data_IF_866727544131
#
_entry.id   IF_866727544131
#
_cell.length_a   1.000
_cell.length_b   1.000
_cell.length_c   1.000
_cell.angle_alpha   90.00
_cell.angle_beta   90.00
_cell.angle_gamma   90.00
#
_symmetry.space_group_name_H-M   'P 1'
#
loop_
_entity.id
_entity.type
_entity.pdbx_description
1 polymer ?
#
# COMPACT_ATOMS: atom_id res chain seq x y z
N UNK A 1 -5.77 -1.27 2.91
CA UNK A 1 -5.58 -2.15 3.93
C UNK A 1 -4.25 -1.12 4.13
N UNK A 2 -4.12 -0.97 5.45
CA UNK A 2 -2.59 -0.82 6.46
C UNK A 2 -2.70 -1.68 7.20
N UNK A 3 -1.80 -2.64 7.83
CA UNK A 3 -1.16 -3.05 8.88
C UNK A 3 0.31 -3.16 9.74
N UNK A 4 0.28 -3.01 10.59
CA UNK A 4 1.92 -3.38 11.23
C UNK A 4 1.49 -3.64 12.77
N UNK A 5 2.79 -3.95 13.14
CA UNK A 5 2.54 -4.43 14.86
C UNK A 5 2.30 -3.45 15.94
N UNK A 6 2.21 -2.12 15.37
CA UNK A 6 1.87 -1.25 16.35
C UNK A 6 1.57 -0.18 15.03
N UNK A 7 0.04 0.77 15.27
CA UNK A 7 -0.14 2.03 15.11
C UNK A 7 -0.98 2.96 15.68
N UNK A 8 0.20 4.18 15.32
CA UNK A 8 -0.63 5.83 15.66
C UNK A 8 -0.89 6.22 14.40
N UNK A 9 -2.47 6.83 14.94
CA UNK A 9 -3.23 7.36 13.54
C UNK A 9 -3.73 8.54 14.54
N UNK A 10 -3.28 10.23 14.17
CA UNK A 10 -3.50 11.41 14.57
C UNK A 10 -4.46 12.03 13.82
N UNK A 11 -5.81 12.57 14.56
CA UNK A 11 -6.70 12.84 13.68
C UNK A 11 -7.36 14.25 14.85
N UNK A 12 -7.53 15.58 13.69
CA UNK A 12 -7.44 16.85 14.06
C UNK A 12 -9.14 16.76 13.25
N UNK A 13 -10.05 17.52 13.94
CA UNK A 13 -11.17 17.70 13.81
C UNK A 13 -11.97 17.08 12.65
N UNK A 14 -11.80 15.74 13.53
CA UNK A 14 -12.41 14.28 12.69
C UNK A 14 -12.26 13.79 11.29
N UNK A 15 -10.53 14.23 10.77
CA UNK A 15 -10.37 13.41 9.99
C UNK A 15 -8.72 13.53 10.38
N UNK A 16 -7.99 12.04 9.64
CA UNK A 16 -6.72 11.88 9.89
C UNK A 16 -5.87 13.09 9.29
N UNK A 17 -4.67 13.45 10.09
CA UNK A 17 -3.65 14.01 9.72
C UNK A 17 -2.85 13.10 9.45
N UNK A 18 -1.97 12.28 10.34
CA UNK A 18 -0.74 11.07 10.45
C UNK A 18 -1.17 9.91 10.45
N UNK A 19 -0.26 8.97 9.89
CA UNK A 19 -0.14 7.31 10.68
C UNK A 19 1.13 7.49 10.78
N UNK A 20 1.35 7.22 11.94
CA UNK A 20 2.79 6.27 11.98
C UNK A 20 2.92 4.44 12.23
N UNK A 21 3.10 3.52 11.28
CA UNK A 21 3.10 2.39 11.30
C UNK A 21 4.96 1.45 11.69
N UNK A 22 4.87 0.45 12.91
CA UNK A 22 5.55 0.33 13.37
C UNK A 22 5.87 -1.05 13.50
N UNK A 23 7.08 -1.74 12.61
CA UNK A 23 7.09 -3.01 12.04
C UNK A 23 6.28 -4.13 11.46
N UNK A 24 6.51 -4.85 10.81
CA UNK A 24 6.00 -5.59 9.80
C UNK A 24 4.83 -4.55 8.65
N UNK A 25 5.07 -3.49 8.85
CA UNK A 25 4.13 -2.44 8.22
C UNK A 25 4.13 -2.64 6.59
N UNK A 26 2.72 -2.95 6.16
CA UNK A 26 2.28 -3.09 5.47
C UNK A 26 1.05 -1.95 5.03
N UNK A 27 0.92 -1.81 3.61
CA UNK A 27 0.14 -1.54 3.16
C UNK A 27 -0.66 -2.10 1.51
N UNK A 28 -1.93 -2.45 1.45
CA UNK A 28 -1.72 -3.20 0.36
C UNK A 28 -3.37 -2.72 -0.42
N UNK A 29 -3.42 -2.42 -1.71
CA UNK A 29 -4.45 -1.86 -2.36
C UNK A 29 -5.10 -2.33 -3.28
N UNK A 30 -6.26 -2.98 -3.51
CA UNK A 30 -6.86 -3.83 -4.78
C UNK A 30 -6.99 -2.82 -5.78
N UNK A 31 -6.22 -3.68 -6.72
CA UNK A 31 -5.86 -2.66 -8.56
C UNK A 31 -7.59 -3.12 -9.04
N UNK A 32 -7.94 -1.60 -8.94
CA UNK A 32 -9.40 -1.87 -9.20
C UNK A 32 -10.76 -3.31 -9.02
N UNK A 33 -11.07 -3.36 -9.99
CA UNK A 33 -11.80 -4.58 -10.11
C UNK A 33 -11.49 -5.82 -10.49
N UNK A 34 -9.64 -5.74 -10.40
CA UNK A 34 -8.87 -7.12 -10.39
C UNK A 34 -8.43 -8.22 -9.78
N UNK A 35 -7.88 -9.10 -9.48
CA UNK A 35 -7.45 -9.69 -8.42
C UNK A 35 -6.19 -9.35 -7.80
N UNK A 36 -5.13 -8.54 -8.69
CA UNK A 36 -4.00 -7.91 -7.94
C UNK A 36 -4.28 -6.98 -7.07
N UNK A 37 -3.11 -6.99 -6.17
CA UNK A 37 -2.84 -6.26 -5.08
C UNK A 37 -1.64 -5.69 -5.44
N UNK A 38 -1.43 -4.23 -5.13
CA UNK A 38 -0.92 -3.03 -5.13
C UNK A 38 -0.15 -3.20 -3.26
N UNK A 39 0.77 -3.38 -3.76
CA UNK A 39 1.61 -3.73 -1.90
C UNK A 39 3.05 -2.91 -1.53
N UNK A 40 2.96 -2.30 -0.75
CA UNK A 40 3.66 -1.34 -0.21
C UNK A 40 4.51 -2.05 1.60
N UNK A 41 5.72 -2.40 1.69
CA UNK A 41 6.14 -2.49 2.97
C UNK A 41 7.71 -2.04 3.13
N UNK A 42 7.42 -1.85 4.31
CA UNK A 42 8.80 -1.59 5.31
C UNK A 42 8.89 -1.99 6.99
N UNK A 43 10.16 -1.65 7.33
CA UNK A 43 10.11 -1.87 8.77
C UNK A 43 9.13 -0.67 9.51
N UNK A 44 9.13 0.63 8.93
CA UNK A 44 8.17 1.65 8.91
C UNK A 44 7.52 2.07 8.23
N UNK A 45 6.26 2.53 8.10
CA UNK A 45 5.15 3.13 6.93
C UNK A 45 4.40 4.75 7.92
N UNK A 46 4.85 5.97 7.35
CA UNK A 46 4.36 6.79 7.59
C UNK A 46 3.26 7.58 6.53
N UNK A 47 2.55 8.04 6.92
CA UNK A 47 1.59 8.33 5.80
C UNK A 47 0.77 9.93 6.59
N UNK A 48 1.22 11.05 5.60
CA UNK A 48 0.33 12.46 5.54
C UNK A 48 -1.05 12.86 5.14
N UNK A 49 -1.93 12.86 5.67
CA UNK A 49 -3.08 13.41 5.33
C UNK A 49 -3.25 14.97 5.28
N UNK A 50 -3.87 15.34 3.68
CA UNK A 50 -4.49 16.53 3.87
C UNK A 50 -6.23 16.61 3.64
N UNK A 51 -7.00 17.04 4.36
CA UNK A 51 -8.18 16.93 4.45
C UNK A 51 -8.73 15.70 4.27
N UNK A 52 -8.03 14.73 5.07
CA UNK A 52 -8.30 13.10 5.45
C UNK A 52 -8.18 12.72 4.67
N UNK A 53 -7.62 12.81 3.76
CA UNK A 53 -7.40 12.12 2.47
C UNK A 53 -5.69 11.76 2.13
N UNK A 54 -5.27 10.69 2.00
CA UNK A 54 -4.16 10.47 1.96
C UNK A 54 -3.30 11.27 1.30
N UNK A 55 -2.10 11.96 1.53
CA UNK A 55 -1.45 12.91 0.41
C UNK A 55 0.19 12.27 0.03
N UNK A 56 0.65 11.34 1.26
CA UNK A 56 1.89 10.82 0.96
C UNK A 56 2.23 10.07 1.78
N UNK A 57 2.76 8.60 1.45
CA UNK A 57 3.25 7.19 1.79
C UNK A 57 4.69 7.29 1.79
N UNK A 58 5.42 7.28 2.97
CA UNK A 58 6.78 6.72 3.19
C UNK A 58 6.93 5.36 3.79
N UNK A 59 7.16 4.50 2.98
CA UNK A 59 8.33 3.02 3.61
C UNK A 59 9.63 3.77 3.75
N UNK A 60 10.11 2.87 4.76
CA UNK A 60 11.71 3.13 5.48
C UNK A 60 12.27 1.74 5.98
N UNK A 61 13.35 1.07 5.73
CA UNK A 61 14.02 0.06 6.43
C UNK A 61 13.65 -1.21 5.32
N UNK A 62 14.29 -2.03 4.52
CA UNK A 62 14.14 -3.03 3.68
C UNK A 62 12.67 -2.70 2.90
N UNK A 63 12.85 -1.45 2.38
CA UNK A 63 11.26 -1.26 1.56
C UNK A 63 10.96 -2.09 0.33
N UNK A 64 9.92 -2.44 0.39
CA UNK A 64 9.51 -3.40 -0.97
C UNK A 64 8.57 -3.00 -1.50
N UNK A 65 8.36 -3.70 -2.33
CA UNK A 65 7.24 -2.57 -3.41
C UNK A 65 6.80 -3.95 -4.51
N UNK A 66 5.71 -4.25 -4.91
CA UNK A 66 4.74 -4.57 -5.57
C UNK A 66 4.01 -3.30 -6.60
N UNK A 67 4.18 -3.48 -7.83
CA UNK A 67 2.79 -2.54 -8.17
C UNK A 67 2.81 -2.78 -9.88
N UNK A 68 1.58 -2.90 -10.15
CA UNK A 68 0.24 -3.66 -11.32
C UNK A 68 -0.04 -2.10 -11.87
N UNK A 69 0.99 -1.52 -12.97
CA UNK A 69 1.04 -0.49 -13.65
C UNK A 69 0.08 -0.97 -14.84
N UNK A 70 -0.98 0.43 -15.27
CA UNK A 70 -2.10 0.48 -15.87
C UNK A 70 -1.86 1.32 -17.18
N UNK A 71 -2.14 1.58 -18.14
CA UNK A 71 -2.11 2.63 -19.06
C UNK A 71 -3.54 3.02 -19.00
N UNK A 72 -3.13 4.22 -19.94
CA UNK A 72 -5.24 5.05 -19.88
C UNK A 72 -6.37 4.50 -19.97
N UNK A 73 -6.32 3.27 -20.74
CA UNK A 73 -7.17 2.62 -20.67
C UNK A 73 -7.65 1.53 -19.68
N UNK A 74 -6.99 2.00 -18.80
CA UNK A 74 -6.99 0.71 -17.74
C UNK A 74 -6.44 -0.90 -17.99
N UNK A 75 -5.96 -0.87 -18.92
CA UNK A 75 -5.10 -2.05 -19.36
C UNK A 75 -3.46 -2.29 -18.59
N UNK A 76 -3.44 -3.71 -18.23
CA UNK A 76 -2.38 -4.28 -17.48
C UNK A 76 -1.11 -3.81 -18.32
N UNK A 77 -0.03 -3.09 -18.35
CA UNK A 77 1.48 -2.93 -19.16
C UNK A 77 1.93 -4.07 -18.31
N UNK A 78 2.23 -4.18 -17.05
CA UNK A 78 2.98 -5.25 -16.65
C UNK A 78 3.35 -5.08 -14.57
N UNK A 79 3.95 -5.97 -14.18
CA UNK A 79 3.97 -5.85 -12.42
C UNK A 79 5.45 -5.63 -12.58
N UNK A 80 5.52 -4.15 -11.31
CA UNK A 80 6.88 -4.25 -11.24
C UNK A 80 6.80 -4.77 -9.88
N UNK A 81 8.25 -5.39 -9.22
CA UNK A 81 8.37 -5.70 -8.33
C UNK A 81 9.93 -5.04 -8.05
N UNK A 82 10.10 -4.32 -7.10
CA UNK A 82 11.06 -3.46 -6.25
C UNK A 82 11.78 -3.42 -4.72
N UNK A 83 13.02 -3.66 -4.80
CA UNK A 83 13.36 -2.88 -3.21
C UNK A 83 13.98 -2.01 -3.31
N UNK A 84 14.05 -0.67 -2.15
CA UNK A 84 14.98 0.44 -1.96
C UNK A 84 15.01 0.61 -0.28
N UNK A 85 16.32 1.10 -0.04
CA UNK A 85 16.05 1.70 1.55
C UNK A 85 15.12 2.88 1.81
N UNK A 86 14.73 3.63 0.91
CA UNK A 86 13.29 4.32 1.16
C UNK A 86 12.34 4.51 -0.07
N UNK A 87 11.25 4.26 -0.02
CA UNK A 87 10.20 4.49 -1.19
C UNK A 87 9.20 5.21 -0.45
N UNK A 88 8.81 6.79 -1.12
CA UNK A 88 8.08 7.22 -1.15
C UNK A 88 6.85 7.42 -2.00
N UNK A 89 5.74 7.25 -2.04
CA UNK A 89 4.18 7.13 -2.84
C UNK A 89 3.64 8.73 -2.72
N UNK A 90 3.38 9.46 -3.52
CA UNK A 90 2.61 10.59 -3.28
C UNK A 90 1.09 10.00 -4.45
N UNK A 91 0.18 10.78 -3.37
CA UNK A 91 -1.12 10.95 -4.16
C UNK A 91 -2.35 11.91 -4.52
N UNK A 92 -2.44 11.68 -5.70
CA UNK A 92 -3.62 12.38 -6.20
C UNK A 92 -4.80 11.59 -6.15
N UNK A 93 -5.81 12.55 -5.67
CA UNK A 93 -7.35 12.12 -5.84
C UNK A 93 -7.28 10.67 -5.08
N UNK A 94 -6.91 10.44 -4.17
CA UNK A 94 -6.82 8.87 -3.99
C UNK A 94 -5.41 7.70 -4.40
N UNK A 95 -5.13 8.14 -5.09
CA UNK A 95 -4.62 7.08 -6.54
C UNK A 95 -3.35 7.77 -5.94
N UNK A 96 -2.16 6.44 -5.91
CA UNK A 96 -0.78 6.68 -6.16
C UNK A 96 -1.01 7.54 -7.93
N UNK A 97 0.09 8.73 -7.94
CA UNK A 97 0.51 9.48 -8.68
C UNK A 97 1.57 9.02 -8.89
N UNK A 98 2.94 9.53 -7.91
CA UNK A 98 4.18 9.31 -8.16
C UNK A 98 4.87 8.57 -7.26
N UNK A 99 5.27 7.76 -7.47
CA UNK A 99 6.38 6.87 -6.34
C UNK A 99 7.83 7.41 -6.82
N UNK A 100 8.51 7.22 -5.88
CA UNK A 100 10.05 7.38 -5.57
C UNK A 100 10.91 6.71 -5.01
N UNK A 101 11.96 6.00 -5.48
CA UNK A 101 12.14 4.96 -4.61
C UNK A 101 14.19 5.75 -4.77
N UNK A 102 14.49 5.54 -3.04
CA UNK A 102 15.75 6.32 -2.76
C UNK A 102 16.62 5.37 -1.94
N UNK A 103 17.77 5.25 -2.83
CA UNK A 103 19.01 3.99 -2.55
C UNK A 103 19.07 3.25 -2.79
N UNK A 104 19.61 2.30 -3.39
CA UNK A 104 20.18 0.71 -3.71
C UNK A 104 19.07 0.28 -3.94
N UNK A 105 17.83 0.90 -5.15
CA UNK A 105 17.06 0.32 -5.83
C UNK A 105 17.42 -0.85 -6.55
N UNK A 106 16.68 -1.95 -6.42
CA UNK A 106 16.76 -2.92 -7.41
C UNK A 106 15.33 -3.40 -7.75
N UNK A 107 14.99 -3.63 -8.70
CA UNK A 107 13.88 -3.93 -9.26
C UNK A 107 13.80 -4.27 -10.83
N UNK A 108 12.55 -5.25 -11.05
CA UNK A 108 12.31 -6.35 -11.93
C UNK A 108 10.95 -6.07 -12.07
N UNK A 109 10.90 -5.62 -13.44
CA UNK A 109 9.45 -5.75 -14.14
C UNK A 109 8.98 -6.61 -15.23
N UNK A 110 7.68 -7.39 -14.81
CA UNK A 110 7.26 -8.98 -15.10
C UNK A 110 6.15 -8.68 -15.46
N UNK A 111 6.33 -9.14 -17.20
CA UNK A 111 4.69 -9.42 -17.79
C UNK A 111 3.88 -10.13 -16.93
N UNK A 112 2.66 -9.24 -17.60
CA UNK A 112 1.62 -10.31 -16.64
C UNK A 112 1.22 -11.56 -17.38
N UNK A 113 1.51 -12.34 -18.60
CA UNK A 113 0.90 -13.41 -18.39
C UNK A 113 2.12 -14.76 -18.57
N UNK A 114 3.08 -14.02 -18.03
CA UNK A 114 3.82 -14.84 -17.78
C UNK A 114 4.68 -15.09 -16.60
N UNK A 115 4.05 -14.90 -15.40
CA UNK A 115 4.49 -14.56 -13.97
C UNK A 115 3.07 -15.37 -13.37
N UNK A 116 4.14 -15.64 -12.15
CA UNK A 116 3.00 -16.46 -10.94
C UNK A 116 2.80 -15.25 -10.11
N UNK A 117 1.38 -14.72 -10.07
CA UNK A 117 1.23 -13.26 -9.23
C UNK A 117 1.29 -13.78 -7.99
N UNK A 118 1.41 -14.93 -7.62
CA UNK A 118 0.67 -14.93 -6.28
C UNK A 118 2.63 -15.29 -5.55
N UNK A 119 4.01 -15.51 -6.38
CA UNK A 119 4.70 -15.82 -5.87
C UNK A 119 5.26 -13.87 -6.13
N UNK A 120 4.82 -13.15 -6.05
CA UNK A 120 5.15 -11.64 -6.54
C UNK A 120 4.65 -11.27 -4.88
N UNK A 121 3.64 -11.66 -4.48
CA UNK A 121 3.32 -11.23 -3.08
C UNK A 121 4.21 -11.03 -2.01
N UNK A 122 4.43 -9.67 -1.76
CA UNK A 122 5.63 -9.67 -0.69
C UNK A 122 5.18 -10.69 0.59
N UNK A 123 6.24 -10.36 1.05
CA UNK A 123 6.43 -11.75 2.62
C UNK A 123 5.43 -10.81 4.02
N UNK A 124 4.70 -11.65 4.41
CA UNK A 124 3.69 -11.03 5.54
C UNK A 124 2.04 -10.30 4.47
N UNK A 125 2.27 -10.78 3.73
CA UNK A 125 0.88 -10.19 2.49
C UNK A 125 -0.13 -11.11 3.52
N UNK A 126 -1.41 -10.55 4.12
CA UNK A 126 -2.53 -10.11 4.29
C UNK A 126 -3.58 -9.72 4.12
N UNK A 127 -4.75 -10.20 3.03
CA UNK A 127 -5.41 -9.48 2.37
C UNK A 127 -6.75 -9.30 3.51
N UNK A 128 -7.53 -8.64 4.78
CA UNK A 128 -8.88 -9.25 5.32
C UNK A 128 -10.25 -8.43 4.88
N UNK A 129 -10.34 -8.58 4.11
CA UNK A 129 -11.22 -7.75 3.33
C UNK A 129 -12.34 -8.30 4.44
N UNK A 130 -12.64 -9.48 4.83
CA UNK A 130 -13.62 -10.19 5.25
C UNK A 130 -13.96 -9.20 7.12
N UNK A 131 -12.70 -8.78 7.39
CA UNK A 131 -12.57 -8.49 8.71
C UNK A 131 -13.37 -6.91 8.55
N UNK A 132 -13.28 -6.07 7.33
CA UNK A 132 -13.77 -4.79 7.14
C UNK A 132 -15.19 -4.49 7.58
N UNK A 133 -15.37 -3.63 8.83
CA UNK A 133 -17.10 -3.25 9.14
C UNK A 133 -17.56 -2.71 7.56
N UNK A 134 -18.75 -3.50 7.37
CA UNK A 134 -19.06 -2.79 6.38
C UNK A 134 -20.47 -1.65 6.36
N UNK A 135 -20.57 -2.25 8.14
CA UNK A 135 -21.49 -1.04 8.42
C UNK A 135 -21.15 -0.48 9.85
N UNK A 136 -22.13 0.80 10.91
CA UNK A 136 -21.48 0.90 11.71
C UNK A 136 -21.99 -0.27 12.83
N UNK A 137 -22.98 -0.88 12.84
CA UNK A 137 -23.51 -2.17 13.43
C UNK A 137 -22.44 -3.46 13.62
N UNK A 138 -21.96 -3.51 12.71
CA UNK A 138 -20.76 -4.73 12.51
C UNK A 138 -19.51 -3.93 13.50
N UNK A 139 -19.24 -2.79 14.26
CA UNK A 139 -18.19 -2.03 14.89
C UNK A 139 -18.80 -2.84 16.40
N UNK A 140 -20.14 -2.90 16.44
CA UNK A 140 -20.98 -3.08 17.83
C UNK A 140 -20.97 -4.76 17.89
N UNK A 141 -20.28 -5.55 17.23
CA UNK A 141 -20.59 -7.12 17.49
C UNK A 141 -19.58 -7.24 17.48
N UNK A 142 -19.25 -8.26 18.53
CA UNK A 142 -17.73 -9.09 18.69
C UNK A 142 -17.87 -10.03 18.11
N UNK A 143 -17.11 -10.32 17.09
CA UNK A 143 -16.88 -11.02 16.81
C UNK A 143 -15.59 -12.17 17.82
#
# INVERSE_FOLDING_TARGET
QISGDTIYLYIQNKKPERLYVFENSMAINKVDSSIYFNQLRGTTLNALFVDGKINSMRAKGNAENVYYATDEDKSFIGVNKSTADIIDVFFEDSKPEKVVFLRNLDGTTFPMRLTNHDELKIRGFKWNDALRPKSKYELLTFK
#
